data_IF_977551587386
#
_entry.id   IF_977551587386
#
_cell.length_a   1.000
_cell.length_b   1.000
_cell.length_c   1.000
_cell.angle_alpha   90.00
_cell.angle_beta   90.00
_cell.angle_gamma   90.00
#
_symmetry.space_group_name_H-M   'P 1'
#
loop_
_entity.id
_entity.type
_entity.pdbx_description
1 polymer ?
#
# COMPACT_ATOMS: atom_id res chain seq x y z
N UNK A 1 -12.36 -0.41 -11.71
CA UNK A 1 -12.09 -1.06 -13.21
C UNK A 1 -12.35 -2.58 -13.32
N UNK A 2 -12.64 -3.26 -14.33
CA UNK A 2 -13.04 -4.82 -14.84
C UNK A 2 -12.15 -4.94 -15.78
N UNK A 3 -11.91 -6.55 -15.37
CA UNK A 3 -11.06 -7.29 -16.90
C UNK A 3 -11.73 -8.34 -17.01
N UNK A 4 -11.68 -8.64 -18.04
CA UNK A 4 -11.45 -10.26 -18.70
C UNK A 4 -10.67 -11.27 -18.66
N UNK A 5 -9.99 -11.94 -17.78
CA UNK A 5 -8.80 -13.35 -17.71
C UNK A 5 -9.34 -13.96 -19.18
N UNK A 6 -7.99 -14.92 -19.49
CA UNK A 6 -7.67 -15.39 -20.40
C UNK A 6 -8.57 -16.74 -20.10
N UNK A 7 -9.23 -16.71 -19.08
CA UNK A 7 -9.94 -17.98 -18.22
C UNK A 7 -11.50 -17.92 -18.51
N UNK A 8 -11.65 -16.69 -18.97
CA UNK A 8 -13.32 -15.89 -18.51
C UNK A 8 -13.74 -15.54 -17.88
N UNK A 9 -13.20 -15.31 -16.60
CA UNK A 9 -13.42 -14.52 -15.33
C UNK A 9 -13.55 -13.41 -15.40
N UNK A 10 -14.87 -12.96 -14.75
CA UNK A 10 -14.28 -11.13 -14.72
C UNK A 10 -14.04 -11.27 -13.18
N UNK A 11 -12.86 -9.85 -13.62
CA UNK A 11 -12.68 -9.32 -12.24
C UNK A 11 -13.14 -7.68 -12.19
N UNK A 12 -13.80 -7.84 -10.79
CA UNK A 12 -14.09 -6.37 -10.46
C UNK A 12 -13.03 -5.45 -9.52
N UNK A 13 -12.25 -4.53 -9.88
CA UNK A 13 -11.87 -3.89 -8.54
C UNK A 13 -12.56 -2.63 -7.90
N UNK A 14 -12.70 -2.10 -7.04
CA UNK A 14 -12.96 -1.17 -6.24
C UNK A 14 -12.50 -0.96 -5.18
N UNK A 15 -12.90 0.59 -4.60
CA UNK A 15 -12.78 0.81 -3.34
C UNK A 15 -13.17 0.77 -2.64
N UNK A 16 -13.03 -0.12 -1.04
CA UNK A 16 -14.21 -0.26 -0.11
C UNK A 16 -13.77 0.60 0.87
N UNK A 17 -14.77 1.35 0.85
CA UNK A 17 -14.72 3.00 1.85
C UNK A 17 -15.32 2.16 3.15
N UNK A 18 -14.52 2.16 4.49
CA UNK A 18 -15.31 1.49 5.80
C UNK A 18 -15.90 2.51 6.60
N UNK A 19 -15.63 3.96 6.57
CA UNK A 19 -16.07 4.75 7.22
C UNK A 19 -16.59 5.96 6.91
N UNK A 20 -16.98 6.32 5.63
CA UNK A 20 -17.72 7.58 5.01
C UNK A 20 -17.34 7.35 3.32
N UNK A 21 -17.94 7.63 2.69
CA UNK A 21 -18.09 8.10 1.00
C UNK A 21 -17.04 9.24 0.56
N UNK A 22 -16.18 9.96 1.32
CA UNK A 22 -15.27 10.87 0.74
C UNK A 22 -13.61 9.82 0.22
N UNK A 23 -13.29 10.46 -0.75
CA UNK A 23 -12.03 9.93 -1.08
C UNK A 23 -10.73 9.49 -0.15
N UNK A 24 -10.86 9.62 1.23
CA UNK A 24 -9.63 9.92 2.19
C UNK A 24 -10.29 8.97 3.49
N UNK A 25 -9.82 8.42 4.46
CA UNK A 25 -9.73 7.80 5.35
C UNK A 25 -9.69 6.08 5.19
N UNK A 26 -10.22 5.37 6.13
CA UNK A 26 -10.32 4.02 5.42
C UNK A 26 -10.73 3.65 4.44
N UNK A 27 -9.77 2.82 3.51
CA UNK A 27 -10.21 2.81 1.44
C UNK A 27 -9.53 1.49 2.07
N UNK A 28 -10.01 0.21 1.40
CA UNK A 28 -8.73 -0.61 0.73
C UNK A 28 -9.30 -1.22 -0.67
N UNK A 29 -8.54 -1.73 -1.15
CA UNK A 29 -8.52 -2.21 -2.19
C UNK A 29 -8.84 -3.24 -2.58
N UNK A 30 -10.03 -3.76 -2.37
CA UNK A 30 -11.23 -5.11 -3.24
C UNK A 30 -10.98 -5.31 -4.13
N UNK A 31 -11.18 -6.77 -4.67
CA UNK A 31 -11.51 -7.39 -6.16
C UNK A 31 -12.94 -8.58 -5.44
N UNK A 32 -13.63 -9.11 -6.73
CA UNK A 32 -14.95 -9.26 -7.16
C UNK A 32 -14.79 -10.71 -8.17
N UNK A 33 -14.79 -11.77 -8.13
CA UNK A 33 -15.06 -12.48 -9.21
C UNK A 33 -15.70 -13.20 -9.88
N UNK A 34 -16.26 -13.09 -10.88
CA UNK A 34 -17.30 -14.04 -11.32
C UNK A 34 -16.96 -15.24 -13.02
N UNK A 35 -17.38 -16.11 -12.56
CA UNK A 35 -17.15 -17.28 -13.42
C UNK A 35 -18.18 -18.00 -14.42
N UNK A 36 -18.85 -16.86 -14.12
CA UNK A 36 -20.55 -17.58 -15.26
C UNK A 36 -21.01 -15.62 -15.84
N UNK A 37 -19.98 -15.49 -16.19
CA UNK A 37 -20.53 -13.97 -17.11
C UNK A 37 -20.94 -13.04 -16.47
N UNK A 38 -20.83 -12.71 -15.04
CA UNK A 38 -21.48 -11.49 -14.56
C UNK A 38 -22.90 -11.88 -13.01
N UNK A 39 -22.81 -13.03 -13.71
CA UNK A 39 -24.26 -13.86 -13.01
C UNK A 39 -24.09 -13.63 -12.08
N UNK A 40 -23.60 -14.11 -11.12
CA UNK A 40 -23.00 -14.40 -9.79
C UNK A 40 -21.96 -13.54 -9.34
N UNK A 41 -21.57 -13.50 -8.37
CA UNK A 41 -19.95 -12.62 -8.12
C UNK A 41 -19.17 -13.48 -6.38
N UNK A 42 -18.15 -13.69 -6.44
CA UNK A 42 -17.79 -14.49 -5.09
C UNK A 42 -17.60 -13.18 -4.56
N UNK A 43 -17.30 -13.93 -3.18
CA UNK A 43 -16.85 -13.07 -2.03
C UNK A 43 -16.02 -12.24 -2.05
N UNK A 44 -16.15 -10.87 -1.75
CA UNK A 44 -14.88 -9.76 -1.95
C UNK A 44 -13.59 -10.74 -1.20
N UNK A 45 -12.08 -10.09 -2.43
CA UNK A 45 -11.39 -10.19 -1.26
C UNK A 45 -10.49 -9.34 -1.66
N UNK A 46 -10.00 -8.56 -0.17
CA UNK A 46 -9.38 -7.66 0.15
C UNK A 46 -8.09 -8.13 -0.15
N UNK A 47 -7.25 -6.93 -1.50
CA UNK A 47 -6.12 -6.89 -1.69
C UNK A 47 -5.44 -6.30 -1.43
N UNK A 48 -5.12 -5.04 -0.88
CA UNK A 48 -4.67 -3.98 -0.26
C UNK A 48 -5.55 -3.80 0.86
N UNK A 49 -4.99 -3.75 2.15
CA UNK A 49 -6.14 -3.32 3.50
C UNK A 49 -5.10 -2.76 4.11
N UNK A 50 -5.03 -1.94 4.10
CA UNK A 50 -3.39 -0.89 5.01
C UNK A 50 -3.90 -1.20 6.42
N UNK A 51 -2.90 -0.76 7.03
CA UNK A 51 -3.22 -0.87 8.51
C UNK A 51 -3.76 0.69 8.70
N UNK A 52 -5.48 1.09 9.74
CA UNK A 52 -5.72 1.82 9.94
C UNK A 52 -5.94 2.18 11.42
N UNK A 53 -5.58 3.34 12.04
CA UNK A 53 -5.83 3.54 13.28
C UNK A 53 -7.69 3.66 13.47
N UNK A 54 -7.66 3.58 14.98
CA UNK A 54 -8.88 3.36 15.62
C UNK A 54 -9.53 4.84 16.55
N UNK A 55 -8.73 5.78 15.81
CA UNK A 55 -8.78 6.97 16.48
C UNK A 55 -10.16 7.76 14.91
N UNK A 56 -11.16 8.45 15.87
CA UNK A 56 -12.35 8.87 15.28
C UNK A 56 -13.43 7.53 14.52
N UNK A 57 -13.05 6.44 14.97
CA UNK A 57 -14.03 5.48 14.41
C UNK A 57 -13.08 5.18 13.30
N UNK A 58 -11.81 5.01 13.15
CA UNK A 58 -11.28 4.48 12.15
C UNK A 58 -11.10 5.59 10.98
N UNK A 59 -11.48 6.62 11.30
CA UNK A 59 -11.32 7.29 9.26
C UNK A 59 -10.23 7.81 9.55
N UNK A 60 -8.98 7.66 10.36
CA UNK A 60 -7.59 7.88 10.05
C UNK A 60 -6.86 6.86 9.61
N UNK A 61 -6.38 6.96 8.44
CA UNK A 61 -5.55 5.80 7.86
C UNK A 61 -4.76 6.12 7.07
N UNK A 62 -3.66 5.41 6.54
CA UNK A 62 -3.54 5.17 4.94
C UNK A 62 -4.01 4.15 4.37
N UNK A 63 -4.46 4.75 2.89
CA UNK A 63 -5.15 4.11 1.97
C UNK A 63 -5.01 3.88 0.73
N UNK A 64 -5.62 3.00 -0.19
CA UNK A 64 -5.34 2.69 -2.05
C UNK A 64 -6.88 3.21 -1.94
N UNK A 65 -6.17 3.57 -3.30
CA UNK A 65 -7.73 4.38 -4.10
C UNK A 65 -7.48 4.50 -5.81
N UNK A 66 -8.10 4.18 -6.28
CA UNK A 66 -8.35 4.36 -7.79
C UNK A 66 -7.79 2.84 -8.78
N UNK A 67 -8.35 1.83 -8.32
CA UNK A 67 -7.70 0.65 -8.73
C UNK A 67 -7.78 0.75 -10.13
N UNK A 68 -6.78 0.44 -10.90
CA UNK A 68 -6.95 -0.20 -12.58
C UNK A 68 -6.40 -1.50 -12.86
N UNK A 69 -6.99 -1.87 -13.80
CA UNK A 69 -6.38 -3.48 -13.77
C UNK A 69 -6.37 -3.41 -15.03
N UNK A 70 -5.19 -4.69 -15.92
CA UNK A 70 -4.92 -5.17 -17.39
C UNK A 70 -4.57 -6.42 -16.80
N UNK A 71 -5.16 -7.29 -17.45
CA UNK A 71 -5.10 -8.39 -17.68
C UNK A 71 -3.85 -8.94 -19.12
N UNK A 72 -2.64 -9.59 -18.69
CA UNK A 72 -2.18 -9.70 -20.02
C UNK A 72 -3.05 -11.24 -20.58
N UNK A 73 -2.48 -11.27 -22.01
CA UNK A 73 -3.13 -11.88 -22.68
C UNK A 73 -2.07 -13.43 -22.83
N UNK A 74 -2.66 -14.31 -24.14
CA UNK A 74 -1.89 -15.23 -24.09
C UNK A 74 -0.10 -15.07 -24.65
N UNK A 75 -0.15 -13.93 -25.22
CA UNK A 75 0.72 -13.41 -25.78
C UNK A 75 1.52 -12.57 -25.28
N UNK A 76 1.32 -12.59 -23.76
CA UNK A 76 2.31 -11.30 -23.29
C UNK A 76 3.21 -12.55 -22.41
N UNK A 77 4.44 -12.09 -21.50
CA UNK A 77 5.49 -12.29 -21.10
C UNK A 77 5.13 -13.13 -19.85
N UNK A 78 3.84 -13.10 -19.37
CA UNK A 78 3.08 -13.52 -18.32
C UNK A 78 1.66 -14.27 -18.27
N UNK A 79 1.76 -14.62 -19.50
CA UNK A 79 0.34 -15.44 -19.73
C UNK A 79 -0.71 -15.59 -18.66
N UNK A 80 -1.96 -14.79 -18.52
CA UNK A 80 -3.02 -15.11 -17.56
C UNK A 80 -2.94 -14.51 -15.86
N UNK A 81 -1.79 -12.82 -16.39
CA UNK A 81 -1.46 -12.32 -14.92
C UNK A 81 -2.52 -11.52 -15.22
N UNK A 82 -2.84 -10.91 -13.99
CA UNK A 82 -3.66 -9.94 -13.62
C UNK A 82 -2.76 -9.03 -12.87
N UNK A 83 -2.36 -7.69 -13.47
CA UNK A 83 -1.79 -6.66 -13.06
C UNK A 83 -2.91 -5.56 -12.16
N UNK A 84 -2.49 -5.38 -11.03
CA UNK A 84 -3.19 -3.73 -10.79
C UNK A 84 -2.54 -2.90 -10.40
N UNK A 85 -3.05 -1.69 -10.41
CA UNK A 85 -2.15 -0.39 -10.40
C UNK A 85 -3.42 0.44 -9.19
N UNK A 86 -3.27 1.08 -8.05
CA UNK A 86 -3.27 2.01 -6.98
C UNK A 86 -2.73 3.08 -6.74
N UNK A 87 -2.86 3.96 -6.36
CA UNK A 87 -3.12 5.15 -5.16
C UNK A 87 -3.01 4.58 -4.41
N UNK A 88 -1.31 4.88 -3.52
CA UNK A 88 -1.35 4.96 -1.89
C UNK A 88 -1.18 6.05 -1.70
N UNK A 89 -2.11 6.53 -0.59
CA UNK A 89 -1.85 7.60 -0.09
C UNK A 89 -1.44 7.26 1.53
N UNK A 90 -0.29 7.55 2.19
CA UNK A 90 0.26 7.58 3.84
C UNK A 90 -0.80 8.65 4.33
N UNK A 91 -0.95 7.96 5.92
CA UNK A 91 -2.00 8.68 6.57
C UNK A 91 -1.54 10.39 6.99
N UNK A 92 -3.03 11.40 6.67
CA UNK A 92 -2.47 12.65 6.65
C UNK A 92 -2.11 13.09 8.15
N UNK A 93 -1.64 14.00 8.53
CA UNK A 93 -1.42 14.99 9.43
C UNK A 93 -2.50 15.43 10.25
N UNK A 94 -3.69 15.94 9.37
CA UNK A 94 -4.93 17.23 9.63
C UNK A 94 -5.82 16.17 10.21
N UNK A 95 -5.65 15.01 10.55
CA UNK A 95 -7.23 14.10 10.91
C UNK A 95 -8.60 14.49 10.99
N UNK A 96 -8.81 15.00 10.76
CA UNK A 96 -10.35 15.64 11.36
C UNK A 96 -11.06 16.25 10.43
N UNK A 97 -10.38 16.76 8.93
CA UNK A 97 -11.04 17.41 7.90
C UNK A 97 -10.88 17.19 6.34
N UNK A 98 -10.86 16.09 6.19
CA UNK A 98 -11.36 15.54 5.10
C UNK A 98 -9.97 15.94 3.95
N UNK A 99 -8.82 16.52 4.27
CA UNK A 99 -7.46 16.67 3.48
C UNK A 99 -7.46 15.29 2.85
N UNK A 100 -7.30 15.59 1.52
CA UNK A 100 -5.65 14.72 0.49
C UNK A 100 -4.78 14.78 1.42
N UNK A 101 -3.96 13.59 1.63
CA UNK A 101 -2.79 13.24 1.94
C UNK A 101 -1.74 13.56 1.19
N UNK A 102 -1.74 14.22 -0.28
CA UNK A 102 -1.00 14.83 -1.10
C UNK A 102 -0.95 16.75 -0.31
N UNK A 103 0.36 16.83 0.52
CA UNK A 103 1.03 17.75 0.73
C UNK A 103 2.35 18.31 0.90
N UNK A 104 3.11 17.44 0.16
CA UNK A 104 4.52 17.47 0.01
C UNK A 104 4.66 16.97 -1.95
N UNK A 105 5.59 17.87 -2.48
CA UNK A 105 5.64 17.93 -3.56
C UNK A 105 7.04 16.46 -3.72
N UNK A 106 7.12 16.26 -5.10
CA UNK A 106 8.20 14.83 -5.33
C UNK A 106 7.79 13.79 -4.85
N UNK A 107 8.63 12.50 -5.66
CA UNK A 107 8.38 11.41 -5.37
C UNK A 107 8.27 10.76 -4.31
N UNK A 108 8.83 11.52 -3.19
CA UNK A 108 9.42 10.62 -1.87
C UNK A 108 10.56 9.67 -2.11
N UNK A 109 11.13 10.15 -3.01
CA UNK A 109 12.69 8.93 -3.28
C UNK A 109 13.72 9.72 -3.37
N UNK A 110 14.75 9.14 -3.27
CA UNK A 110 16.06 9.56 -3.02
C UNK A 110 16.99 8.79 -4.09
N UNK A 111 17.69 9.13 -4.50
CA UNK A 111 19.08 8.38 -5.28
C UNK A 111 20.32 8.12 -4.28
N UNK A 112 20.52 7.48 -3.67
CA UNK A 112 21.90 6.79 -3.52
C UNK A 112 22.62 5.55 -4.09
N UNK A 113 23.67 5.91 -4.61
CA UNK A 113 25.05 5.07 -6.09
C UNK A 113 24.06 4.56 -6.62
N UNK A 114 22.78 5.32 -7.45
CA UNK A 114 22.30 5.28 -8.65
C UNK A 114 20.78 4.63 -8.76
N UNK A 115 20.35 4.07 -7.39
CA UNK A 115 19.31 3.76 -7.05
C UNK A 115 18.54 4.87 -6.51
N UNK A 116 16.82 4.28 -6.74
CA UNK A 116 16.00 5.29 -5.71
C UNK A 116 15.80 4.34 -5.01
N UNK A 117 15.75 5.04 -3.64
CA UNK A 117 15.13 4.55 -2.56
C UNK A 117 14.11 5.52 -1.84
N UNK A 118 12.82 4.99 -1.14
CA UNK A 118 12.14 5.71 -0.30
C UNK A 118 12.58 5.98 0.71
N UNK A 119 12.25 7.44 0.79
CA UNK A 119 13.06 8.22 1.86
C UNK A 119 11.94 8.71 3.04
N UNK A 120 12.51 8.37 4.41
CA UNK A 120 11.89 7.86 5.41
C UNK A 120 12.64 9.66 6.30
N UNK A 121 11.70 9.78 6.95
CA UNK A 121 11.77 11.40 7.92
C UNK A 121 11.33 10.95 9.30
N UNK A 122 12.44 11.46 10.65
CA UNK A 122 12.35 11.78 11.70
C UNK A 122 11.49 13.10 11.60
N UNK A 123 10.93 12.84 13.58
CA UNK A 123 10.79 14.32 13.86
C UNK A 123 11.29 15.46 13.61
N UNK A 124 12.51 15.31 13.58
CA UNK A 124 13.86 16.38 13.56
C UNK A 124 13.82 16.54 12.21
N UNK A 125 13.31 16.30 10.91
CA UNK A 125 13.83 16.10 9.91
C UNK A 125 14.81 15.58 9.35
N UNK A 126 15.44 14.36 9.85
CA UNK A 126 16.46 13.94 9.75
C UNK A 126 16.07 12.64 8.60
N UNK A 127 16.97 12.91 7.31
CA UNK A 127 16.80 11.37 6.52
C UNK A 127 17.16 9.97 6.67
N UNK A 128 16.39 9.32 5.92
CA UNK A 128 17.31 7.65 6.25
C UNK A 128 16.31 7.24 4.65
N UNK A 129 16.77 6.24 4.65
CA UNK A 129 16.56 5.35 3.31
C UNK A 129 16.14 3.80 3.31
N UNK A 130 14.92 3.30 3.14
CA UNK A 130 14.30 2.02 3.15
C UNK A 130 14.77 1.64 1.78
N UNK A 131 15.48 0.04 2.11
CA UNK A 131 16.40 -0.64 1.20
C UNK A 131 14.82 -1.89 1.02
N UNK A 132 15.79 -2.60 -0.12
CA UNK A 132 14.66 -3.54 -1.04
C UNK A 132 14.05 -4.71 0.12
N UNK A 133 15.17 -5.26 1.09
CA UNK A 133 15.25 -5.82 1.94
C UNK A 133 14.99 -5.03 3.30
N UNK A 134 14.13 -4.31 3.52
CA UNK A 134 13.49 -4.09 4.56
C UNK A 134 14.29 -3.09 5.67
N UNK A 135 15.79 -3.32 5.59
CA UNK A 135 16.73 -2.47 6.12
C UNK A 135 16.61 -0.89 5.78
N UNK A 136 16.13 -0.19 7.01
CA UNK A 136 16.97 1.24 7.31
C UNK A 136 17.99 1.80 7.41
N UNK A 137 18.78 2.93 6.39
CA UNK A 137 20.22 3.43 6.67
C UNK A 137 19.95 4.99 6.87
N UNK A 138 21.02 5.43 7.53
CA UNK A 138 21.06 6.71 7.62
C UNK A 138 21.41 7.92 6.60
N UNK A 139 21.43 8.96 6.67
CA UNK A 139 22.01 9.74 5.36
C UNK A 139 23.45 9.63 5.10
N UNK A 140 24.60 9.08 5.84
CA UNK A 140 25.78 8.83 5.87
C UNK A 140 25.67 7.11 5.33
N UNK A 141 24.82 6.69 5.23
CA UNK A 141 24.79 5.60 4.26
C UNK A 141 24.90 4.20 5.26
N UNK A 142 24.95 4.69 6.48
CA UNK A 142 25.29 3.68 7.81
C UNK A 142 23.97 2.87 8.25
N UNK A 143 23.52 1.56 8.32
CA UNK A 143 22.46 0.60 8.44
C UNK A 143 22.53 1.15 9.93
N UNK A 144 20.81 1.40 10.16
CA UNK A 144 20.38 1.58 11.64
C UNK A 144 19.43 0.51 12.16
N UNK A 145 19.13 0.53 13.61
CA UNK A 145 18.58 -0.61 13.90
C UNK A 145 16.92 -0.90 14.21
N UNK A 146 16.54 -0.18 12.61
CA UNK A 146 15.53 -0.03 12.17
C UNK A 146 15.32 -1.22 11.00
N UNK A 147 14.39 -1.99 10.98
CA UNK A 147 13.46 -2.66 9.70
C UNK A 147 12.20 -2.56 9.95
N UNK A 148 11.82 -2.69 8.22
CA UNK A 148 10.12 -2.04 7.81
C UNK A 148 10.12 -3.62 7.60
N UNK A 149 8.66 -4.17 7.88
CA UNK A 149 8.38 -5.27 7.58
C UNK A 149 8.35 -6.16 6.76
N UNK A 150 8.88 -7.18 6.20
CA UNK A 150 8.76 -8.09 5.08
C UNK A 150 7.81 -9.04 4.79
N UNK A 151 7.43 -9.47 3.59
CA UNK A 151 6.77 -10.41 3.55
C UNK A 151 6.83 -11.70 2.72
N UNK A 152 6.81 -13.05 3.00
CA UNK A 152 7.30 -14.19 2.26
C UNK A 152 5.91 -14.67 1.13
N UNK A 153 5.99 -14.67 0.08
CA UNK A 153 5.11 -15.39 -0.92
C UNK A 153 4.03 -14.46 -0.77
N UNK A 154 2.40 -14.91 -1.71
CA UNK A 154 1.02 -14.10 -1.57
C UNK A 154 0.66 -14.23 0.05
N UNK A 155 0.64 -13.01 0.54
CA UNK A 155 -0.17 -12.54 2.14
C UNK A 155 -1.52 -12.64 1.55
N UNK A 156 -2.66 -13.37 1.89
CA UNK A 156 -4.02 -13.42 1.53
C UNK A 156 -4.95 -12.40 2.47
N UNK A 157 -4.28 -12.03 3.25
CA UNK A 157 -5.28 -10.38 4.45
C UNK A 157 -4.94 -9.26 3.91
N UNK A 158 -4.16 -9.15 2.54
CA UNK A 158 -4.75 -7.75 2.18
C UNK A 158 -3.18 -6.81 2.80
N UNK A 159 -2.32 -7.33 3.25
CA UNK A 159 -0.97 -7.01 3.65
C UNK A 159 -1.21 -5.91 4.60
N UNK A 160 -2.34 -6.02 5.12
CA UNK A 160 -2.52 -5.23 6.83
C UNK A 160 -1.02 -4.61 7.63
N UNK A 161 -0.08 -5.37 7.45
CA UNK A 161 1.04 -5.30 8.21
C UNK A 161 2.14 -4.45 7.29
N UNK A 162 1.86 -3.82 6.12
CA UNK A 162 2.63 -3.59 5.31
C UNK A 162 3.21 -2.04 6.11
N UNK A 163 4.64 -1.97 5.92
CA UNK A 163 5.14 -0.66 6.65
C UNK A 163 4.99 -0.62 7.95
N UNK A 164 4.61 -1.59 8.53
CA UNK A 164 5.36 -1.74 10.34
C UNK A 164 6.69 -1.78 10.54
N UNK A 165 6.99 -0.98 11.00
CA UNK A 165 8.40 -0.52 11.68
C UNK A 165 9.16 -1.80 12.47
N UNK A 166 9.86 -1.96 12.85
CA UNK A 166 10.29 -2.91 14.02
C UNK A 166 12.12 -1.81 14.49
N UNK A 167 12.28 -1.43 15.95
CA UNK A 167 13.53 -1.19 15.80
C UNK A 167 13.89 -2.32 17.00
N UNK A 168 15.65 -2.64 17.12
CA UNK A 168 15.78 -3.58 17.65
C UNK A 168 14.98 -5.22 17.88
N UNK A 169 14.54 -5.51 16.79
CA UNK A 169 12.95 -6.63 16.72
C UNK A 169 11.92 -5.86 17.68
N UNK A 170 11.48 -4.87 18.08
CA UNK A 170 10.34 -4.22 18.80
C UNK A 170 9.62 -3.86 17.66
N UNK A 171 8.27 -3.90 17.54
CA UNK A 171 7.28 -3.06 16.77
C UNK A 171 7.28 -1.51 17.53
N UNK A 172 7.19 -0.56 16.62
CA UNK A 172 7.40 0.73 16.70
C UNK A 172 6.43 1.80 16.45
N UNK A 173 5.73 0.77 15.49
CA UNK A 173 4.59 1.41 14.90
C UNK A 173 4.97 1.45 13.37
N UNK A 174 3.64 2.03 12.29
CA UNK A 174 3.85 1.75 11.31
C UNK A 174 4.02 3.23 10.38
N UNK A 175 5.44 3.00 9.49
CA UNK A 175 5.48 4.51 9.06
C UNK A 175 4.78 4.94 7.92
N UNK A 176 3.58 4.63 7.46
CA UNK A 176 2.27 5.35 6.97
C UNK A 176 1.35 5.37 7.78
N UNK A 177 1.52 5.75 9.17
CA UNK A 177 0.86 5.73 10.19
C UNK A 177 1.14 7.48 10.86
N UNK A 178 0.44 8.49 10.94
CA UNK A 178 1.27 9.80 11.62
C UNK A 178 0.51 10.35 12.94
N UNK A 179 -0.59 10.23 13.20
CA UNK A 179 -1.89 10.68 14.04
C UNK A 179 -1.41 10.00 15.34
N UNK A 180 -1.14 10.55 16.48
CA UNK A 180 -0.93 9.84 17.93
C UNK A 180 -2.96 8.81 18.01
N UNK A 181 -3.08 7.89 17.81
CA UNK A 181 -4.34 7.10 18.50
C UNK A 181 -4.15 6.49 19.50
N UNK A 182 -5.13 5.73 20.10
CA UNK A 182 -4.83 5.04 21.25
C UNK A 182 -3.89 3.96 21.24
N UNK A 183 -3.85 3.63 20.35
CA UNK A 183 -2.98 2.47 19.82
C UNK A 183 -1.26 2.68 19.67
N UNK A 184 -1.53 4.33 19.85
CA UNK A 184 0.22 4.83 19.14
C UNK A 184 1.12 4.10 18.11
N UNK A 185 -0.07 3.74 17.54
CA UNK A 185 0.66 3.55 16.11
C UNK A 185 0.99 3.94 14.64
N UNK A 186 1.62 5.31 14.79
CA UNK A 186 2.43 5.91 14.38
C UNK A 186 3.90 5.89 14.58
N UNK A 187 4.82 5.81 13.53
CA UNK A 187 5.78 4.99 13.42
C UNK A 187 7.36 6.73 14.12
N UNK A 188 8.52 6.47 14.44
CA UNK A 188 8.64 7.11 14.57
C UNK A 188 9.33 7.98 13.53
N UNK A 189 9.39 6.78 12.20
CA UNK A 189 9.96 7.36 10.70
C UNK A 189 8.90 7.50 9.39
N UNK A 190 8.62 8.11 8.73
CA UNK A 190 7.49 8.37 7.66
C UNK A 190 8.03 9.20 6.46
N UNK A 191 7.40 8.46 5.90
CA UNK A 191 7.69 8.49 4.00
C UNK A 191 7.11 10.33 3.93
N UNK A 192 7.29 11.15 2.85
CA UNK A 192 6.64 12.13 2.90
C UNK A 192 5.06 11.96 1.75
N UNK A 193 4.30 12.93 2.26
CA UNK A 193 2.68 13.17 2.41
C UNK A 193 2.68 13.57 0.75
N UNK A 194 2.70 12.19 0.34
CA UNK A 194 2.49 12.72 -1.77
C UNK A 194 2.14 11.42 -1.93
N UNK A 195 1.24 10.82 -3.02
CA UNK A 195 0.78 10.14 -4.00
C UNK A 195 2.27 9.10 -3.97
N UNK A 196 1.95 7.67 -3.73
CA UNK A 196 2.60 6.81 -4.46
C UNK A 196 1.79 5.68 -5.61
N UNK A 197 2.57 4.85 -6.26
CA UNK A 197 1.95 4.34 -7.46
C UNK A 197 2.70 3.04 -6.34
N UNK A 198 1.17 1.63 -6.63
CA UNK A 198 1.21 0.42 -6.51
C UNK A 198 1.20 -0.36 -7.26
N UNK A 199 2.13 -0.74 -7.53
CA UNK A 199 2.17 -2.25 -8.51
C UNK A 199 1.46 -3.64 -8.03
N UNK A 200 0.79 -4.50 -7.69
CA UNK A 200 0.59 -5.90 -7.57
C UNK A 200 0.14 -6.66 -8.88
N UNK A 201 0.00 -8.05 -8.79
CA UNK A 201 -0.98 -8.91 -9.61
C UNK A 201 -1.05 -9.92 -8.92
N UNK A 202 -2.10 -10.60 -9.69
CA UNK A 202 -2.66 -12.01 -9.76
C UNK A 202 -1.80 -12.90 -10.47
N UNK A 203 -1.36 -14.45 -10.37
CA UNK A 203 -1.01 -15.42 -11.02
C UNK A 203 -1.58 -16.93 -11.21
N UNK A 204 -3.08 -15.75 -10.48
CA UNK A 204 -3.80 -17.35 -10.18
C UNK A 204 -5.78 -16.78 -10.30
N UNK A 205 -5.58 -16.12 -11.51
CA UNK A 205 -6.89 -15.98 -11.94
C UNK A 205 -7.97 -14.89 -10.85
N UNK A 206 -7.17 -14.17 -10.41
CA UNK A 206 -7.52 -13.19 -9.44
C UNK A 206 -7.89 -13.45 -7.54
N UNK A 207 -7.40 -15.36 -7.35
CA UNK A 207 -7.63 -15.66 -6.05
C UNK A 207 -6.54 -14.85 -5.28
N UNK A 208 -5.40 -14.39 -5.71
CA UNK A 208 -4.38 -14.30 -4.54
C UNK A 208 -3.47 -13.41 -5.47
N UNK A 209 -2.98 -12.45 -4.28
CA UNK A 209 -2.64 -10.88 -5.43
C UNK A 209 -1.17 -11.06 -4.47
N UNK A 210 0.08 -10.74 -4.96
CA UNK A 210 1.80 -10.29 -5.04
C UNK A 210 1.80 -9.40 -3.88
N UNK A 211 2.13 -9.15 -2.99
CA UNK A 211 2.76 -7.62 -2.11
C UNK A 211 2.55 -6.55 -3.45
N UNK A 212 2.12 -5.80 -3.09
CA UNK A 212 2.01 -4.75 -3.69
C UNK A 212 3.54 -3.91 -3.70
N UNK A 213 4.38 -3.79 -4.93
CA UNK A 213 5.69 -3.16 -4.97
C UNK A 213 5.26 -1.26 -5.33
N UNK A 214 6.00 -0.54 -4.75
CA UNK A 214 6.04 0.74 -5.38
C UNK A 214 6.81 1.08 -6.45
N UNK A 215 6.05 2.03 -7.49
CA UNK A 215 6.63 2.06 -8.99
C UNK A 215 6.79 3.55 -9.10
N UNK A 216 6.76 4.07 -7.82
CA UNK A 216 6.66 5.96 -8.32
C UNK A 216 7.86 6.48 -8.69
N UNK A 217 9.41 6.21 -8.70
CA UNK A 217 10.50 6.45 -9.06
C UNK A 217 10.57 6.33 -10.61
#
# INVERSE_FOLDING_TARGET
AMVTTSKGTLIAAADQRNTHWSDWGNIDTVVRRSTDNGLTWEEPIDVIDLKSQSYFNGTQSAYTIDPALIAEGENGKNPGRVWMLVDMMPESTNGSQGTYSIKETGTGYVKVDGKDYLALYDKDNNQYTLRENGEVFDKENRKTDYVVKQFEGNDKQGYHEKGDLYQSGKYVGNIYLRSASKNNDSAPLHPKQTCYLWLSYSDDDGMTWSEPVDITP
#
